data_IF_086442505595
#
_entry.id   IF_086442505595
#
_cell.length_a   1.000
_cell.length_b   1.000
_cell.length_c   1.000
_cell.angle_alpha   90.00
_cell.angle_beta   90.00
_cell.angle_gamma   90.00
#
_symmetry.space_group_name_H-M   'P 1'
#
loop_
_entity.id
_entity.type
_entity.pdbx_description
1 polymer ?
#
# COMPACT_ATOMS: atom_id res chain seq x y z
N UNK A 1 -20.90 28.71 -34.73
CA UNK A 1 -20.09 27.72 -35.13
C UNK A 1 -18.96 27.87 -34.04
N UNK A 2 -19.72 26.86 -32.83
CA UNK A 2 -19.10 27.20 -31.72
C UNK A 2 -17.72 26.30 -31.38
N UNK A 3 -16.78 26.54 -31.46
CA UNK A 3 -15.20 26.13 -31.51
C UNK A 3 -15.17 25.04 -30.28
N UNK A 4 -15.42 24.18 -30.06
CA UNK A 4 -15.63 23.05 -28.79
C UNK A 4 -14.15 23.42 -28.65
N UNK A 5 -13.51 23.79 -27.83
CA UNK A 5 -12.31 24.09 -27.49
C UNK A 5 -11.61 22.54 -26.38
N UNK A 6 -11.59 21.32 -27.01
CA UNK A 6 -10.96 20.40 -26.69
C UNK A 6 -10.09 20.92 -25.65
N UNK A 7 -10.17 21.12 -24.81
CA UNK A 7 -9.40 21.24 -22.92
C UNK A 7 -8.61 20.51 -23.19
N UNK A 8 -7.42 20.09 -23.41
CA UNK A 8 -5.81 19.27 -23.45
C UNK A 8 -5.54 18.88 -21.87
N UNK A 9 -5.44 17.84 -21.85
CA UNK A 9 -5.40 17.13 -20.20
C UNK A 9 -3.81 17.52 -20.27
N UNK A 10 -3.52 18.70 -19.13
CA UNK A 10 -2.38 18.91 -18.66
C UNK A 10 -1.60 17.82 -17.41
N UNK A 11 -0.91 17.59 -17.53
CA UNK A 11 0.00 16.51 -16.53
C UNK A 11 1.26 17.55 -15.90
N UNK A 12 0.67 17.44 -14.03
CA UNK A 12 1.93 18.29 -13.29
C UNK A 12 2.15 17.09 -12.14
N UNK A 13 3.18 17.20 -11.46
CA UNK A 13 3.64 16.62 -10.51
C UNK A 13 2.60 17.34 -9.44
N UNK A 14 2.12 16.41 -8.16
CA UNK A 14 1.57 16.74 -7.13
C UNK A 14 2.29 17.61 -6.19
N UNK A 15 1.90 18.60 -5.65
CA UNK A 15 2.51 19.22 -4.25
C UNK A 15 1.91 17.67 -3.13
N UNK A 16 2.27 18.06 -1.61
CA UNK A 16 1.96 17.02 -0.86
C UNK A 16 0.75 17.15 -0.59
N UNK A 17 -0.30 18.80 -0.99
CA UNK A 17 -1.73 18.25 -0.65
C UNK A 17 -2.17 18.10 -1.50
N UNK A 18 -1.93 18.00 -2.86
CA UNK A 18 -2.75 17.03 -3.95
C UNK A 18 -2.53 15.72 -3.25
N UNK A 19 -1.75 15.37 -2.83
CA UNK A 19 -1.56 14.05 -2.65
C UNK A 19 -3.28 13.46 -1.46
N UNK A 20 -3.17 14.43 -0.87
CA UNK A 20 -4.55 14.79 0.17
C UNK A 20 -6.05 14.28 -0.87
N UNK A 21 -5.97 14.37 -2.23
CA UNK A 21 -6.92 14.63 -2.81
C UNK A 21 -6.99 13.73 -3.40
N UNK A 22 -6.16 12.74 -3.85
CA UNK A 22 -5.84 11.25 -4.66
C UNK A 22 -6.48 10.56 -3.60
N UNK A 23 -6.27 11.12 -2.48
CA UNK A 23 -6.66 10.00 -1.25
C UNK A 23 -8.11 9.74 -0.84
N UNK A 24 -8.51 11.23 -1.23
CA UNK A 24 -10.06 11.48 -1.21
C UNK A 24 -10.85 10.90 -2.26
N UNK A 25 -10.45 11.01 -3.37
CA UNK A 25 -10.94 9.80 -4.78
C UNK A 25 -10.57 8.52 -4.11
N UNK A 26 -9.66 8.12 -3.86
CA UNK A 26 -9.66 6.59 -3.54
C UNK A 26 -10.55 6.33 -2.06
N UNK A 27 -10.30 7.18 -1.37
CA UNK A 27 -11.80 7.01 -0.26
C UNK A 27 -13.04 6.79 -1.10
N UNK A 28 -13.58 7.28 -1.81
CA UNK A 28 -14.55 7.63 -2.94
C UNK A 28 -15.28 6.16 -3.71
N UNK A 29 -13.68 5.64 -4.01
CA UNK A 29 -13.48 3.93 -4.65
C UNK A 29 -13.91 3.44 -3.81
N UNK A 30 -13.73 3.32 -2.28
CA UNK A 30 -14.49 2.18 -1.15
C UNK A 30 -12.88 1.82 -1.39
N UNK A 31 -11.80 2.08 -1.26
CA UNK A 31 -10.05 1.70 -1.20
C UNK A 31 -9.51 1.41 0.36
N UNK A 32 -10.27 2.81 1.26
CA UNK A 32 -10.31 2.87 3.05
C UNK A 32 -9.10 2.88 2.86
N UNK A 33 -8.27 4.07 2.49
CA UNK A 33 -6.82 5.09 2.75
C UNK A 33 -6.60 5.29 3.94
N UNK A 34 -5.76 5.36 4.45
CA UNK A 34 -5.01 6.13 6.43
C UNK A 34 -5.35 7.42 5.80
N UNK A 35 -5.87 7.78 7.18
CA UNK A 35 -6.07 9.27 7.26
C UNK A 35 -4.74 10.07 7.23
N UNK A 36 -4.00 9.53 7.45
CA UNK A 36 -2.08 10.53 7.29
C UNK A 36 -1.48 9.56 6.07
N UNK A 37 -2.09 8.90 5.49
CA UNK A 37 -1.16 8.08 4.76
C UNK A 37 -0.75 8.99 3.53
N UNK A 38 -1.15 10.09 3.34
CA UNK A 38 -0.86 11.04 2.23
C UNK A 38 0.88 11.59 2.14
N UNK A 39 0.87 12.13 3.75
CA UNK A 39 2.74 12.30 3.88
C UNK A 39 2.75 11.62 3.94
N UNK A 40 3.21 10.53 4.50
CA UNK A 40 3.86 9.11 4.04
C UNK A 40 4.38 8.73 2.65
N UNK A 41 3.74 8.61 2.45
CA UNK A 41 3.20 8.59 0.12
C UNK A 41 3.81 9.40 -0.17
N UNK A 42 3.75 10.48 -0.30
CA UNK A 42 4.55 11.65 -0.49
C UNK A 42 6.33 11.73 -0.48
N UNK A 43 6.31 11.47 0.87
CA UNK A 43 7.94 10.75 1.47
C UNK A 43 8.66 9.93 0.71
N UNK A 44 7.71 9.05 0.02
CA UNK A 44 8.32 7.83 -0.51
C UNK A 44 9.06 8.35 -1.60
N UNK A 45 8.76 9.48 -2.50
CA UNK A 45 9.03 9.89 -3.70
C UNK A 45 8.12 11.43 -4.37
N UNK A 46 8.51 12.73 -3.29
CA UNK A 46 8.15 13.73 -3.96
C UNK A 46 7.34 13.80 -5.64
N UNK A 47 8.28 13.60 -6.25
CA UNK A 47 8.44 13.16 -7.79
C UNK A 47 7.68 12.21 -8.29
N UNK A 48 7.21 11.30 -7.71
CA UNK A 48 6.24 10.07 -8.39
C UNK A 48 4.79 10.08 -8.37
N UNK A 49 4.23 11.71 -8.00
CA UNK A 49 2.52 11.95 -7.68
C UNK A 49 1.86 12.93 -8.91
N UNK A 50 1.27 12.24 -9.77
CA UNK A 50 0.74 13.18 -10.66
C UNK A 50 -0.73 13.20 -10.74
N UNK A 51 -0.64 14.75 -11.16
CA UNK A 51 -2.04 14.89 -11.14
C UNK A 51 -2.46 15.92 -12.84
N UNK A 52 -3.76 15.10 -13.25
CA UNK A 52 -4.05 15.56 -14.45
C UNK A 52 -5.44 16.76 -14.71
N UNK A 53 -5.14 17.30 -15.07
CA UNK A 53 -6.33 18.67 -15.04
C UNK A 53 -6.56 19.12 -16.81
N UNK A 54 -7.66 19.72 -16.21
CA UNK A 54 -8.53 19.91 -17.67
C UNK A 54 -9.22 21.22 -17.64
N UNK A 55 -8.75 22.09 -17.55
CA UNK A 55 -9.36 23.55 -18.00
C UNK A 55 -8.63 24.49 -16.37
N UNK A 56 -7.81 23.73 -15.13
CA UNK A 56 -7.09 23.88 -14.16
C UNK A 56 -7.97 22.86 -13.56
N UNK A 57 -9.40 22.42 -13.46
CA UNK A 57 -9.59 21.65 -12.36
C UNK A 57 -9.26 20.05 -12.72
N UNK A 58 -8.57 19.20 -11.40
CA UNK A 58 -7.96 17.96 -11.72
C UNK A 58 -9.38 16.99 -12.01
N UNK A 59 -8.75 16.05 -12.80
CA UNK A 59 -9.38 15.25 -12.93
C UNK A 59 -9.42 13.77 -13.25
N UNK A 60 -7.67 13.19 -13.34
CA UNK A 60 -7.04 12.13 -13.10
C UNK A 60 -6.01 11.94 -12.17
N UNK A 61 -5.68 11.02 -11.55
CA UNK A 61 -4.31 11.00 -10.56
C UNK A 61 -4.24 9.91 -10.80
N UNK A 62 -2.16 9.48 -10.57
CA UNK A 62 -1.52 8.70 -10.47
C UNK A 62 -0.50 8.28 -9.53
N UNK A 63 -0.32 7.46 -8.71
CA UNK A 63 1.72 7.18 -8.11
C UNK A 63 2.28 6.72 -9.09
N UNK A 64 3.31 6.90 -9.15
CA UNK A 64 4.58 6.23 -10.14
C UNK A 64 5.24 6.11 -9.38
N UNK A 65 5.54 5.52 -7.78
CA UNK A 65 6.81 6.07 -7.01
C UNK A 65 8.01 5.06 -7.24
N UNK A 66 9.42 5.80 -7.38
CA UNK A 66 10.57 5.18 -7.72
C UNK A 66 11.30 4.97 -6.66
N UNK A 67 11.39 3.82 -6.06
CA UNK A 67 11.79 3.34 -4.88
C UNK A 67 13.66 3.40 -5.20
N UNK A 68 13.59 2.99 -6.08
CA UNK A 68 15.68 3.25 -6.80
C UNK A 68 15.64 3.23 -8.92
N UNK A 69 16.49 2.78 -8.65
CA UNK A 69 17.06 2.45 -10.29
C UNK A 69 16.52 1.18 -10.13
N UNK A 70 16.01 0.08 -9.82
CA UNK A 70 15.69 -0.97 -10.02
C UNK A 70 13.93 -1.50 -9.88
N UNK A 71 13.38 -0.53 -9.22
CA UNK A 71 12.33 -1.11 -8.57
C UNK A 71 11.33 0.32 -8.71
N UNK A 72 10.32 0.33 -8.86
CA UNK A 72 9.02 1.59 -8.66
C UNK A 72 7.51 0.66 -8.78
N UNK A 73 6.87 1.69 -8.43
CA UNK A 73 5.15 1.15 -7.84
C UNK A 73 4.21 1.62 -8.19
N UNK A 74 3.36 1.64 -9.50
CA UNK A 74 1.79 2.33 -9.98
C UNK A 74 0.72 1.75 -8.67
N UNK A 75 0.28 2.97 -8.19
CA UNK A 75 -1.09 3.11 -7.53
C UNK A 75 -1.73 4.47 -7.98
N UNK A 76 -2.87 4.57 -7.03
CA UNK A 76 -3.82 6.01 -6.67
C UNK A 76 -3.87 6.06 -8.47
N UNK A 77 -4.40 4.99 -9.82
CA UNK A 77 -4.96 5.14 -10.45
C UNK A 77 -6.35 5.89 -10.74
N UNK A 78 -6.36 6.57 -10.61
CA UNK A 78 -8.42 7.25 -10.75
C UNK A 78 -8.12 8.17 -11.38
N UNK A 79 -9.62 7.76 -12.50
CA UNK A 79 -9.95 9.17 -13.06
C UNK A 79 -11.54 9.58 -12.93
N UNK A 80 -11.64 10.65 -12.93
CA UNK A 80 -13.39 10.83 -12.43
C UNK A 80 -14.01 10.46 -13.34
N UNK A 81 -15.62 9.72 -12.63
CA UNK A 81 -16.33 9.38 -13.73
C UNK A 81 -17.08 10.01 -14.88
N UNK A 82 -16.96 11.30 -14.66
CA UNK A 82 -17.63 12.36 -15.60
C UNK A 82 -16.03 12.69 -16.93
N UNK A 83 -15.22 12.08 -16.55
CA UNK A 83 -13.83 12.38 -17.71
C UNK A 83 -13.33 10.62 -17.71
N UNK A 84 -14.77 9.73 -17.83
CA UNK A 84 -13.71 8.19 -18.05
C UNK A 84 -14.17 8.30 -19.92
N UNK A 85 -13.12 7.03 -20.31
CA UNK A 85 -13.91 6.94 -21.80
C UNK A 85 -12.91 8.19 -22.62
N UNK A 86 -12.62 9.39 -22.22
CA UNK A 86 -11.87 9.79 -22.66
C UNK A 86 -10.44 10.04 -23.35
N UNK A 87 -9.91 8.86 -22.89
CA UNK A 87 -8.54 8.51 -23.55
C UNK A 87 -7.47 9.40 -22.45
N UNK A 88 -8.01 10.18 -21.38
CA UNK A 88 -7.18 11.06 -20.70
C UNK A 88 -6.37 10.04 -19.48
N UNK A 89 -6.88 9.07 -19.16
CA UNK A 89 -6.27 7.82 -17.96
C UNK A 89 -5.50 7.60 -18.85
N UNK A 90 -4.96 7.07 -19.93
CA UNK A 90 -4.03 6.45 -20.77
C UNK A 90 -3.23 7.83 -20.80
N UNK A 91 -3.07 9.05 -21.03
CA UNK A 91 -2.25 9.74 -21.10
C UNK A 91 -1.23 9.49 -19.54
N UNK A 92 -1.78 9.41 -18.78
CA UNK A 92 -1.54 9.76 -17.52
C UNK A 92 -0.63 8.35 -17.49
N UNK A 93 -1.46 7.31 -17.91
CA UNK A 93 -0.61 6.12 -17.15
C UNK A 93 0.58 5.64 -17.92
N UNK A 94 0.64 6.38 -19.38
CA UNK A 94 1.56 6.10 -20.32
C UNK A 94 3.11 7.82 -19.50
N UNK A 95 1.96 8.61 -19.21
CA UNK A 95 3.51 9.46 -18.22
C UNK A 95 3.74 9.13 -16.96
N UNK A 96 2.98 8.45 -16.23
CA UNK A 96 4.22 7.90 -15.11
C UNK A 96 4.91 5.92 -15.29
N UNK A 97 4.57 5.15 -16.90
CA UNK A 97 5.44 4.59 -17.05
C UNK A 97 6.43 4.84 -17.94
N UNK A 98 6.30 6.62 -18.05
CA UNK A 98 7.79 6.58 -18.48
C UNK A 98 8.71 7.48 -17.96
N UNK A 99 7.87 7.95 -16.00
CA UNK A 99 8.78 8.11 -15.17
C UNK A 99 9.42 6.94 -14.82
N UNK A 100 8.90 6.15 -14.46
CA UNK A 100 9.17 4.27 -14.17
C UNK A 100 10.24 3.96 -15.27
N UNK A 101 10.52 4.48 -16.24
CA UNK A 101 11.40 3.69 -17.36
C UNK A 101 12.13 3.01 -16.85
N UNK A 102 13.01 1.63 -17.10
CA UNK A 102 14.08 0.90 -17.17
C UNK A 102 13.87 0.39 -15.66
N UNK A 103 12.66 0.14 -15.00
CA UNK A 103 12.47 -0.26 -13.35
C UNK A 103 11.38 -1.90 -13.89
N UNK A 104 11.47 -2.44 -12.95
CA UNK A 104 10.94 -3.51 -12.02
C UNK A 104 9.39 -2.32 -11.93
N UNK A 105 8.45 -2.97 -12.73
CA UNK A 105 7.10 -2.08 -12.13
C UNK A 105 6.21 -2.70 -11.57
N UNK A 106 5.78 -2.53 -10.27
CA UNK A 106 5.03 -3.53 -9.40
C UNK A 106 3.46 -2.55 -9.50
N UNK A 107 2.66 -3.11 -9.35
CA UNK A 107 1.18 -2.45 -8.84
C UNK A 107 0.49 -3.55 -8.29
N UNK A 108 -1.09 -3.08 -7.29
CA UNK A 108 -2.06 -3.91 -6.73
C UNK A 108 -2.71 -3.35 -7.76
N UNK A 109 -3.72 -3.81 -8.57
CA UNK A 109 -4.65 -3.39 -9.37
C UNK A 109 -6.04 -4.30 -9.51
N UNK A 110 -6.97 -3.72 -9.22
CA UNK A 110 -8.12 -3.89 -9.64
C UNK A 110 -8.63 -4.66 -10.66
N UNK A 111 -8.97 -6.22 -10.27
CA UNK A 111 -9.01 -7.45 -10.46
C UNK A 111 -10.07 -7.09 -11.95
N UNK A 112 -11.37 -6.64 -12.17
CA UNK A 112 -11.92 -6.14 -13.07
C UNK A 112 -10.81 -5.34 -14.33
N UNK A 113 -9.77 -4.36 -14.04
CA UNK A 113 -8.62 -3.72 -14.87
C UNK A 113 -7.31 -5.09 -15.37
N UNK A 114 -7.66 -6.10 -14.60
CA UNK A 114 -6.48 -6.66 -15.04
C UNK A 114 -5.93 -7.26 -16.46
N UNK A 115 -7.01 -7.06 -17.56
CA UNK A 115 -6.39 -7.26 -19.14
C UNK A 115 -5.88 -5.81 -19.55
N UNK A 116 -6.14 -4.63 -18.68
CA UNK A 116 -6.00 -3.57 -19.08
C UNK A 116 -4.40 -3.40 -18.56
N UNK A 117 -3.45 -4.00 -17.90
CA UNK A 117 -2.37 -3.95 -17.39
C UNK A 117 -1.66 -5.03 -18.08
N UNK A 118 -2.05 -6.11 -18.39
CA UNK A 118 -1.81 -7.20 -18.82
C UNK A 118 -0.98 -6.27 -20.63
N UNK A 119 -2.18 -5.85 -21.24
CA UNK A 119 -1.69 -5.16 -22.56
C UNK A 119 -0.16 -3.84 -22.45
N UNK A 120 -0.06 -3.60 -21.38
CA UNK A 120 0.81 -2.74 -20.74
C UNK A 120 1.99 -3.22 -20.18
N UNK A 121 2.15 -4.41 -20.62
CA UNK A 121 3.36 -5.61 -20.18
C UNK A 121 3.64 -6.30 -18.91
N UNK A 122 2.10 -5.98 -18.11
CA UNK A 122 2.29 -6.15 -16.34
C UNK A 122 1.78 -7.70 -16.62
N UNK A 123 2.71 -8.73 -15.89
CA UNK A 123 2.12 -10.57 -16.04
C UNK A 123 1.75 -10.07 -13.61
N UNK A 124 0.77 -11.21 -13.79
CA UNK A 124 0.30 -11.59 -12.73
C UNK A 124 1.16 -12.25 -12.36
N UNK A 125 1.29 -11.88 -10.51
CA UNK A 125 2.13 -12.44 -10.19
C UNK A 125 0.99 -13.09 -8.49
N UNK A 126 0.32 -12.48 -8.27
CA UNK A 126 -0.36 -13.05 -7.23
C UNK A 126 -1.40 -12.19 -6.93
N UNK A 127 -2.75 -12.92 -5.82
CA UNK A 127 -3.42 -11.46 -5.20
C UNK A 127 -3.10 -11.41 -4.15
N UNK A 128 -3.67 -10.09 -3.71
CA UNK A 128 -3.32 -9.57 -2.27
C UNK A 128 -5.09 -9.92 -1.70
N UNK A 129 -5.47 -10.47 -0.91
CA UNK A 129 -7.11 -10.28 -0.40
C UNK A 129 -7.03 -9.71 0.81
N UNK A 130 -7.67 -8.78 1.33
CA UNK A 130 -8.56 -7.62 1.87
C UNK A 130 -9.50 -8.45 2.73
N UNK A 131 -8.95 -8.87 4.36
CA UNK A 131 -9.91 -9.64 5.12
C UNK A 131 -10.64 -8.16 5.85
N UNK A 132 -11.62 -8.19 6.27
CA UNK A 132 -12.00 -7.36 7.24
C UNK A 132 -12.74 -8.42 8.38
N UNK A 133 -12.64 -7.46 9.60
CA UNK A 133 -13.55 -8.12 10.97
C UNK A 133 -13.56 -6.73 11.63
N UNK A 134 -13.45 -7.28 13.29
CA UNK A 134 -13.08 -6.68 14.42
C UNK A 134 -12.33 -6.92 15.52
N UNK A 135 -11.54 -5.83 15.75
CA UNK A 135 -10.28 -5.66 16.63
C UNK A 135 -10.71 -6.74 18.06
N UNK A 136 -9.89 -7.42 18.24
CA UNK A 136 -9.79 -7.99 19.77
C UNK A 136 -8.99 -8.18 20.73
N UNK A 137 -9.17 -8.13 22.25
CA UNK A 137 -8.10 -8.21 22.97
C UNK A 137 -7.74 -9.45 23.41
N UNK A 138 -6.65 -9.96 22.81
CA UNK A 138 -6.39 -11.38 23.05
C UNK A 138 -4.99 -11.48 23.98
N UNK A 139 -4.62 -12.39 24.64
CA UNK A 139 -3.21 -12.34 25.46
C UNK A 139 -2.41 -12.96 24.29
N UNK A 140 -1.18 -12.31 24.28
CA UNK A 140 -0.02 -12.51 23.45
C UNK A 140 1.44 -12.86 24.44
N UNK A 141 2.48 -13.99 23.95
CA UNK A 141 3.31 -14.24 24.42
C UNK A 141 4.71 -13.83 24.54
N UNK A 142 4.79 -13.01 23.65
CA UNK A 142 6.24 -12.91 23.12
C UNK A 142 6.36 -11.70 23.69
N UNK A 143 7.96 -10.87 24.02
CA UNK A 143 7.60 -9.74 24.07
C UNK A 143 7.66 -8.94 22.63
N UNK A 144 6.85 -7.92 22.51
CA UNK A 144 6.71 -7.13 21.45
C UNK A 144 6.94 -5.49 22.15
N UNK A 145 7.91 -4.28 21.30
CA UNK A 145 7.83 -3.05 21.99
C UNK A 145 7.39 -2.59 21.10
N UNK A 146 7.09 -1.06 20.94
CA UNK A 146 7.49 0.05 20.32
C UNK A 146 8.45 -0.68 19.12
N UNK A 147 8.37 0.20 18.00
CA UNK A 147 9.37 0.75 16.94
C UNK A 147 9.89 1.55 17.15
N UNK A 148 9.31 2.86 18.13
CA UNK A 148 10.45 3.81 18.83
C UNK A 148 11.69 3.25 19.75
N UNK A 149 11.18 2.03 19.81
CA UNK A 149 12.23 1.53 21.23
C UNK A 149 13.82 0.92 20.49
N UNK A 150 13.70 0.82 19.21
CA UNK A 150 14.23 0.09 18.40
C UNK A 150 15.41 0.58 17.34
N UNK A 151 16.51 0.39 17.35
CA UNK A 151 17.14 1.29 16.17
C UNK A 151 17.01 1.37 15.17
N UNK A 152 16.43 2.65 14.63
CA UNK A 152 16.05 2.73 13.04
C UNK A 152 17.07 1.61 11.92
N UNK A 153 18.13 2.05 11.77
CA UNK A 153 18.90 0.76 10.90
C UNK A 153 18.48 -0.63 10.93
N UNK A 154 18.08 -1.02 12.19
CA UNK A 154 18.09 -2.14 12.35
C UNK A 154 16.01 -2.70 12.05
N UNK A 155 15.54 -1.75 12.07
CA UNK A 155 14.36 -2.15 11.61
C UNK A 155 13.71 -1.74 9.90
N UNK A 156 14.55 -0.76 9.53
CA UNK A 156 15.06 -0.95 7.91
C UNK A 156 15.58 -1.83 7.57
N UNK A 157 16.89 -2.23 8.07
CA UNK A 157 17.50 -3.86 7.62
C UNK A 157 16.28 -5.00 7.52
N UNK A 158 15.38 -5.23 8.48
CA UNK A 158 14.08 -6.11 8.31
C UNK A 158 13.23 -6.01 7.33
N UNK A 159 12.94 -4.69 7.18
CA UNK A 159 11.89 -4.24 6.30
C UNK A 159 12.11 -4.29 4.73
N UNK A 160 13.56 -3.99 4.62
CA UNK A 160 14.59 -4.74 3.06
C UNK A 160 13.87 -5.70 2.73
N UNK A 161 13.82 -6.82 3.77
CA UNK A 161 13.61 -8.62 3.66
C UNK A 161 12.41 -8.61 2.79
N UNK A 162 11.51 -7.84 2.99
CA UNK A 162 10.17 -7.79 2.63
C UNK A 162 9.54 -6.96 1.66
N UNK A 163 10.24 -5.86 1.27
CA UNK A 163 10.32 -5.14 0.27
C UNK A 163 11.25 -4.54 -0.41
N UNK A 164 11.23 -5.23 -1.63
CA UNK A 164 12.05 -4.68 -3.13
C UNK A 164 13.56 -3.96 -3.30
N UNK A 165 13.01 -2.66 -2.61
CA UNK A 165 14.00 -1.13 -2.56
C UNK A 165 14.08 -1.17 -0.96
N UNK A 166 15.12 -0.17 -0.77
CA UNK A 166 15.16 0.35 0.25
C UNK A 166 14.03 1.85 0.52
N UNK A 167 13.08 1.89 1.71
CA UNK A 167 12.47 2.94 1.42
C UNK A 167 12.07 3.81 3.15
N UNK A 168 13.71 4.47 3.42
CA UNK A 168 13.68 5.06 5.02
C UNK A 168 12.82 6.05 4.95
N UNK A 169 13.05 6.72 3.83
CA UNK A 169 11.66 8.18 4.30
C UNK A 169 10.59 8.42 4.59
N UNK A 170 9.74 6.98 3.40
CA UNK A 170 8.86 6.60 3.95
C UNK A 170 8.71 5.77 5.32
N UNK A 171 9.65 4.57 5.07
CA UNK A 171 9.43 4.07 6.47
C UNK A 171 9.45 4.60 8.50
N UNK A 172 10.32 5.91 8.01
CA UNK A 172 10.48 6.54 9.04
C UNK A 172 9.18 7.92 9.29
N UNK A 173 8.21 8.33 8.37
CA UNK A 173 7.10 8.59 8.72
C UNK A 173 6.19 7.76 8.92
N UNK A 174 5.98 5.79 8.14
CA UNK A 174 4.87 5.33 8.13
C UNK A 174 5.00 4.87 10.00
N UNK A 175 5.78 4.53 10.94
CA UNK A 175 5.79 3.95 12.11
C UNK A 175 5.54 5.49 12.83
N UNK A 176 5.53 6.62 12.61
CA UNK A 176 5.59 7.99 13.51
C UNK A 176 4.33 8.92 13.19
N UNK A 177 3.15 7.75 12.25
CA UNK A 177 1.70 8.16 11.93
C UNK A 177 1.20 8.50 13.14
N UNK A 178 0.34 9.84 13.49
CA UNK A 178 -0.77 9.72 13.90
C UNK A 178 -1.69 8.87 14.06
N UNK A 179 -2.36 8.45 14.96
CA UNK A 179 -3.40 7.56 15.10
C UNK A 179 -2.87 6.17 14.54
N UNK A 180 -1.85 5.80 14.93
CA UNK A 180 -1.42 4.38 14.40
C UNK A 180 -0.08 3.87 15.67
N UNK A 181 -0.01 2.72 15.85
CA UNK A 181 0.80 2.38 16.54
C UNK A 181 1.68 0.82 15.72
N UNK A 182 2.79 1.19 15.90
CA UNK A 182 3.90 0.34 15.07
C UNK A 182 4.69 -0.58 16.22
N UNK A 183 4.41 -1.43 15.87
CA UNK A 183 5.37 -3.33 17.18
C UNK A 183 6.36 -3.71 16.51
N UNK A 184 6.82 -4.16 17.15
CA UNK A 184 8.43 -4.95 16.94
C UNK A 184 8.55 -6.10 17.85
N UNK A 185 8.35 -7.33 17.50
CA UNK A 185 8.77 -8.59 18.49
C UNK A 185 10.10 -8.30 18.52
N UNK A 186 10.40 -8.90 19.27
CA UNK A 186 12.42 -9.08 19.71
C UNK A 186 12.42 -10.50 20.52
N UNK A 187 13.15 -11.22 20.07
CA UNK A 187 13.66 -12.29 20.82
C UNK A 187 15.41 -12.44 20.84
N UNK A 188 15.80 -12.50 21.83
CA UNK A 188 17.75 -12.31 21.99
C UNK A 188 17.84 -11.07 21.34
N UNK A 189 17.43 -10.04 21.36
CA UNK A 189 17.86 -8.60 20.88
C UNK A 189 17.54 -8.58 19.34
N UNK A 190 17.28 -9.64 18.70
CA UNK A 190 17.10 -9.60 17.21
C UNK A 190 15.34 -9.55 17.09
N UNK A 191 15.19 -8.51 15.63
CA UNK A 191 13.87 -8.75 15.30
C UNK A 191 13.47 -9.71 14.79
N UNK A 192 12.10 -9.92 15.25
CA UNK A 192 11.90 -11.53 14.55
C UNK A 192 10.33 -11.13 13.94
N UNK A 193 9.58 -10.04 14.16
CA UNK A 193 8.60 -9.32 13.73
C UNK A 193 8.33 -8.15 13.44
N UNK A 194 7.33 -7.25 12.49
CA UNK A 194 7.55 -5.68 12.62
C UNK A 194 5.32 -5.77 11.98
N UNK A 195 5.08 -4.95 12.64
CA UNK A 195 3.78 -4.70 12.28
C UNK A 195 3.14 -3.21 12.76
N UNK A 196 2.32 -2.59 11.73
CA UNK A 196 1.93 -1.31 12.15
C UNK A 196 0.09 -1.75 11.79
N UNK A 197 -0.29 -1.19 13.15
CA UNK A 197 -1.59 -0.65 12.82
C UNK A 197 -2.12 0.88 12.67
N UNK A 198 -3.05 1.09 12.13
CA UNK A 198 -3.40 2.81 11.30
C UNK A 198 -4.96 2.96 11.48
N UNK A 199 -5.12 4.44 11.20
CA UNK A 199 -6.37 4.80 11.61
C UNK A 199 -6.57 5.24 9.71
N UNK A 200 -8.21 4.27 9.52
CA UNK A 200 -8.42 4.56 8.13
C UNK A 200 -9.77 5.64 8.22
N UNK A 201 -10.01 5.92 6.82
CA UNK A 201 -11.72 6.19 6.25
C UNK A 201 -12.58 5.81 7.71
N UNK A 202 -12.66 3.65 7.35
CA UNK A 202 -13.31 3.33 8.47
C UNK A 202 -13.03 1.98 9.08
N UNK A 203 -12.76 2.51 10.26
CA UNK A 203 -11.72 1.34 11.43
C UNK A 203 -10.38 1.35 11.29
N UNK A 204 -9.46 0.91 11.36
CA UNK A 204 -7.98 0.08 11.51
C UNK A 204 -7.66 -0.57 10.08
N UNK A 205 -6.39 -0.92 9.79
CA UNK A 205 -5.45 -1.30 8.63
C UNK A 205 -4.42 -2.03 9.40
N UNK A 206 -4.01 -3.01 9.71
CA UNK A 206 -2.84 -3.58 9.43
C UNK A 206 -1.59 -3.72 8.51
N UNK A 207 -0.69 -3.01 8.52
CA UNK A 207 -0.26 -2.92 7.58
C UNK A 207 1.28 -2.55 7.85
N UNK A 208 2.82 -2.48 7.36
CA UNK A 208 2.73 -4.12 7.66
C UNK A 208 2.53 -4.98 8.62
N UNK A 209 2.30 -6.40 7.86
CA UNK A 209 2.77 -7.35 8.97
C UNK A 209 3.85 -8.82 8.79
N UNK A 210 5.15 -7.92 8.84
CA UNK A 210 6.13 -9.60 9.34
C UNK A 210 6.67 -10.15 9.66
N UNK A 211 6.66 -11.42 9.53
CA UNK A 211 6.92 -11.97 10.90
C UNK A 211 7.82 -13.30 10.16
N UNK A 212 8.63 -13.35 11.09
CA UNK A 212 9.85 -15.24 10.58
C UNK A 212 9.06 -16.33 10.89
N UNK A 213 8.04 -16.55 11.20
CA UNK A 213 7.12 -17.69 11.56
C UNK A 213 5.72 -17.00 11.97
N UNK A 214 4.60 -18.16 11.82
CA UNK A 214 3.76 -18.01 12.15
C UNK A 214 2.77 -17.60 13.61
N UNK A 215 3.85 -18.17 14.58
CA UNK A 215 3.84 -17.64 16.23
C UNK A 215 4.25 -16.03 16.29
N UNK A 216 5.43 -15.56 16.08
CA UNK A 216 5.53 -14.33 15.63
C UNK A 216 4.56 -13.60 14.90
N UNK A 217 3.92 -13.38 13.88
CA UNK A 217 2.80 -13.06 13.44
C UNK A 217 1.56 -12.98 14.09
N UNK A 218 1.24 -13.83 15.22
CA UNK A 218 -0.18 -14.23 15.89
C UNK A 218 0.30 -13.39 16.62
N UNK A 219 1.38 -13.13 17.75
CA UNK A 219 1.29 -12.29 18.41
C UNK A 219 1.35 -11.08 18.12
N UNK A 220 2.07 -9.98 17.27
CA UNK A 220 1.85 -9.09 16.55
C UNK A 220 0.71 -9.03 16.30
N UNK A 221 0.02 -9.45 15.43
CA UNK A 221 -1.35 -9.17 15.29
C UNK A 221 -2.33 -9.08 16.65
N UNK A 222 -2.06 -10.19 17.38
CA UNK A 222 -2.92 -10.15 18.86
C UNK A 222 -2.84 -8.59 19.58
N UNK A 223 -1.41 -8.37 19.25
CA UNK A 223 -0.63 -6.95 20.16
C UNK A 223 -1.38 -5.74 19.53
N UNK A 224 -1.55 -5.78 18.31
CA UNK A 224 -2.12 -4.39 17.18
C UNK A 224 -3.51 -4.33 17.19
N UNK A 225 -4.37 -5.60 16.97
CA UNK A 225 -5.35 -6.07 17.38
C UNK A 225 -6.33 -5.56 18.76
N UNK A 226 -5.35 -5.67 19.59
CA UNK A 226 -5.77 -5.26 21.08
C UNK A 226 -6.45 -3.89 21.29
N UNK A 227 -5.11 -3.03 20.46
CA UNK A 227 -5.33 -1.85 20.65
C UNK A 227 -6.32 -0.69 19.81
N UNK A 228 -7.02 -1.64 18.87
CA UNK A 228 -8.09 -1.42 18.41
C UNK A 228 -9.68 -2.26 18.56
N UNK A 229 -9.38 -2.72 19.84
CA UNK A 229 -10.52 -4.05 20.23
C UNK A 229 -11.94 -3.13 19.86
N UNK A 230 -12.55 -3.87 19.54
CA UNK A 230 -14.13 -3.39 19.19
C UNK A 230 -14.12 -2.30 17.96
N UNK A 231 -13.35 -1.87 17.05
CA UNK A 231 -13.42 -1.76 16.23
C UNK A 231 -13.69 -2.14 14.72
N UNK A 232 -13.99 -2.04 13.98
CA UNK A 232 -13.71 -2.45 12.43
C UNK A 232 -12.07 -2.33 12.23
N UNK A 233 -11.45 -3.84 12.12
CA UNK A 233 -10.23 -4.04 11.49
C UNK A 233 -9.93 -4.94 9.86
N UNK A 234 -8.88 -4.05 9.25
CA UNK A 234 -8.69 -4.71 8.23
C UNK A 234 -7.00 -5.16 8.36
N UNK A 235 -7.26 -6.08 7.41
CA UNK A 235 -5.12 -6.82 6.83
C UNK A 235 -5.43 -7.49 5.05
N UNK A 236 -4.75 -6.90 4.64
CA UNK A 236 -4.31 -6.72 3.17
C UNK A 236 -3.47 -8.26 2.55
N UNK A 237 -3.63 -9.29 2.74
CA UNK A 237 -2.79 -10.74 2.78
C UNK A 237 -2.66 -11.15 1.08
N UNK A 238 -1.29 -11.05 1.13
CA UNK A 238 -0.80 -12.27 -0.25
C UNK A 238 -1.45 -13.80 0.05
N UNK A 239 -2.28 -14.13 -1.12
CA UNK A 239 -3.22 -15.57 -1.04
C UNK A 239 -2.03 -16.39 -1.10
N UNK A 240 -1.09 -16.35 -1.90
CA UNK A 240 0.29 -17.23 -1.73
C UNK A 240 0.85 -17.65 -0.64
N UNK A 241 0.53 -17.23 0.76
CA UNK A 241 0.91 -17.31 1.97
C UNK A 241 -0.46 -17.99 3.05
N UNK A 242 -0.14 -19.35 2.45
CA UNK A 242 -1.48 -20.00 3.06
C UNK A 242 -1.54 -19.67 4.52
N UNK A 243 -0.28 -19.34 5.37
CA UNK A 243 0.02 -19.12 7.02
C UNK A 243 -1.37 -18.12 7.69
N UNK A 244 -0.49 -16.94 6.24
CA UNK A 244 -1.54 -15.81 6.62
C UNK A 244 -2.66 -15.45 6.16
N UNK A 245 -3.33 -16.35 5.11
CA UNK A 245 -5.14 -16.98 5.10
C UNK A 245 -5.66 -17.22 6.28
N UNK A 246 -4.73 -18.57 6.70
CA UNK A 246 -5.29 -19.29 8.29
C UNK A 246 -5.14 -18.34 9.59
N UNK A 247 -3.98 -17.42 9.37
CA UNK A 247 -4.08 -16.46 10.40
C UNK A 247 -5.59 -15.39 10.71
N UNK A 248 -6.21 -14.50 9.33
CA UNK A 248 -7.24 -13.99 9.41
C UNK A 248 -8.36 -14.94 9.21
N UNK A 249 -8.61 -16.20 9.02
CA UNK A 249 -9.82 -17.32 9.58
C UNK A 249 -9.42 -17.26 10.70
N UNK A 250 -8.39 -17.51 11.63
CA UNK A 250 -8.94 -18.03 12.81
C UNK A 250 -8.95 -16.63 14.13
N UNK A 251 -8.66 -15.62 13.24
CA UNK A 251 -9.15 -14.35 14.04
C UNK A 251 -10.67 -13.78 13.88
N UNK A 252 -11.71 -14.65 12.71
CA UNK A 252 -12.65 -14.46 12.66
C UNK A 252 -12.73 -13.23 11.42
N UNK A 253 -12.08 -13.09 10.62
CA UNK A 253 -12.39 -11.86 9.57
C UNK A 253 -12.80 -13.01 8.08
N UNK A 254 -13.08 -12.08 7.29
CA UNK A 254 -13.75 -12.94 6.04
C UNK A 254 -13.04 -11.78 4.91
N UNK A 255 -12.78 -12.32 3.78
CA UNK A 255 -12.69 -11.31 2.23
C UNK A 255 -13.62 -10.47 1.96
N UNK A 256 -13.36 -9.53 1.65
CA UNK A 256 -13.82 -8.38 1.43
C UNK A 256 -13.44 -7.34 0.40
N UNK A 257 -12.37 -7.72 -0.07
CA UNK A 257 -12.19 -6.75 -1.07
C UNK A 257 -10.28 -7.53 -1.44
N UNK A 258 -10.27 -7.56 -3.30
CA UNK A 258 -9.24 -8.63 -3.79
C UNK A 258 -8.43 -7.40 -4.99
N UNK A 259 -6.94 -7.61 -4.81
CA UNK A 259 -6.27 -7.05 -5.77
C UNK A 259 -5.64 -7.89 -6.67
N UNK A 260 -4.68 -7.69 -7.84
CA UNK A 260 -3.93 -8.54 -8.07
C UNK A 260 -2.40 -7.85 -8.54
N UNK A 261 -1.49 -8.05 -7.77
CA UNK A 261 0.02 -8.01 -7.77
C UNK A 261 0.48 -8.39 -9.01
N UNK A 262 1.01 -7.09 -9.52
CA UNK A 262 1.29 -7.62 -10.80
C UNK A 262 2.67 -6.85 -11.43
N UNK A 263 3.78 -7.42 -12.41
CA UNK A 263 5.06 -6.73 -12.32
C UNK A 263 4.90 -6.75 -14.06
N UNK A 264 5.99 -6.07 -14.57
CA UNK A 264 6.45 -5.81 -15.63
C UNK A 264 7.27 -6.63 -16.05
N UNK A 265 8.42 -7.10 -14.96
CA UNK A 265 9.56 -8.27 -14.93
C UNK A 265 9.16 -9.40 -14.17
N UNK A 266 9.90 -10.24 -13.63
CA UNK A 266 9.62 -11.02 -12.73
C UNK A 266 9.24 -10.47 -11.67
N UNK A 267 8.65 -11.40 -11.03
CA UNK A 267 8.46 -11.13 -9.41
C UNK A 267 9.66 -10.79 -8.64
N UNK A 268 9.99 -9.50 -7.90
CA UNK A 268 11.28 -9.25 -6.86
C UNK A 268 10.93 -10.67 -5.85
N UNK A 269 12.39 -11.17 -5.33
CA UNK A 269 12.92 -11.88 -4.97
C UNK A 269 12.52 -11.46 -3.11
N UNK A 270 11.74 -11.38 -3.03
CA UNK A 270 11.60 -11.02 -1.22
C UNK A 270 10.94 -12.57 -0.74
N UNK A 271 11.04 -12.47 0.78
CA UNK A 271 10.65 -13.83 1.54
C UNK A 271 8.66 -13.55 1.59
N UNK A 272 8.27 -13.53 0.82
CA UNK A 272 7.01 -13.50 0.67
C UNK A 272 5.90 -14.54 1.41
N UNK A 273 6.61 -15.77 1.71
CA UNK A 273 6.06 -16.19 2.39
C UNK A 273 5.77 -16.09 4.47
N UNK A 274 7.08 -15.05 4.58
CA UNK A 274 6.75 -14.36 5.56
C UNK A 274 6.38 -12.90 5.66
N UNK A 275 5.55 -12.39 4.42
CA UNK A 275 4.51 -11.34 5.11
C UNK A 275 3.13 -11.68 5.22
N UNK A 276 3.06 -11.69 6.37
CA UNK A 276 1.36 -11.72 6.90
C UNK A 276 0.70 -10.52 6.34
N UNK A 277 1.06 -9.29 5.97
CA UNK A 277 0.35 -8.14 5.71
C UNK A 277 1.43 -7.21 5.04
N UNK A 278 -0.14 -6.83 3.40
CA UNK A 278 1.37 -5.90 2.80
C UNK A 278 1.47 -4.74 3.58
N UNK A 279 2.12 -3.52 2.68
CA UNK A 279 1.85 -2.65 3.27
C UNK A 279 1.10 -1.43 3.13
N UNK A 280 0.83 -1.51 1.97
CA UNK A 280 -0.41 -1.02 1.13
C UNK A 280 -0.30 -0.90 -0.01
N UNK A 281 -1.76 -1.32 -0.80
CA UNK A 281 -1.88 -1.68 -1.87
C UNK A 281 -1.49 -0.48 -2.82
N UNK A 282 -1.51 0.61 -2.35
CA UNK A 282 -0.99 2.04 -3.17
C UNK A 282 0.33 2.22 -3.35
N UNK A 283 1.32 1.80 -2.71
CA UNK A 283 2.95 1.93 -2.43
C UNK A 283 3.39 0.25 -2.64
N UNK A 284 2.79 -0.67 -2.24
CA UNK A 284 3.44 -2.26 -2.22
C UNK A 284 3.52 -2.40 -0.93
#
# INVERSE_FOLDING_TARGET
MSQSSSSSLRIRTMTGTDVAIALAWAEAQGWNPGWHDAECFYAADPNGFFIGEVGGAPVACLSAVAYDNAFGFIGLYIVKPEWRGKGLGMQLWKHGLGYLANRNIGLDGVVAQQGNYRRSGFQLAYRNIRYGGVGQARPHSERVVRASDVPFEQLAAYDRRYFPAERHAFLRRWIAQPDSLALVALAAGEIRGFGVVRACCVGHKIGPLFANDAQVATNLFDALSAAVAGQPLFIDVPEVNATALQLAERHGMSSVFETARMYTQEPPAIQIERVFGVTSFELG
#
